data_IF_665229283859
#
_entry.id   IF_665229283859
#
_cell.length_a   1.000
_cell.length_b   1.000
_cell.length_c   1.000
_cell.angle_alpha   90.00
_cell.angle_beta   90.00
_cell.angle_gamma   90.00
#
_symmetry.space_group_name_H-M   'P 1'
#
loop_
_entity.id
_entity.type
_entity.pdbx_description
1 polymer ?
#
# COMPACT_ATOMS: atom_id res chain seq x y z
N UNK A 1 9.42 -8.83 3.77
CA UNK A 1 9.57 -8.75 2.81
C UNK A 1 9.39 -7.72 1.95
N UNK A 2 9.78 -6.88 0.74
CA UNK A 2 9.64 -5.83 -0.11
C UNK A 2 9.34 -6.22 -1.52
N UNK A 3 8.12 -6.41 -1.95
CA UNK A 3 8.26 -6.87 -3.63
C UNK A 3 8.39 -5.16 -4.97
N UNK A 4 8.98 -5.15 -5.29
CA UNK A 4 8.96 -4.44 -6.82
C UNK A 4 8.06 -4.35 -7.62
N UNK A 5 8.04 -3.42 -8.27
CA UNK A 5 6.79 -3.17 -9.40
C UNK A 5 6.55 -4.57 -9.97
N UNK A 6 5.42 -4.85 -10.62
CA UNK A 6 4.67 -6.45 -10.84
C UNK A 6 5.52 -7.39 -10.03
N UNK A 7 6.18 -7.71 -8.95
CA UNK A 7 6.54 -9.12 -8.93
C UNK A 7 5.03 -9.32 -7.79
N UNK A 8 4.43 -10.22 -7.79
CA UNK A 8 3.87 -11.21 -7.22
C UNK A 8 4.18 -12.80 -6.85
N UNK A 9 3.93 -13.64 -6.00
CA UNK A 9 3.67 -14.57 -5.46
C UNK A 9 3.23 -15.51 -6.40
N UNK A 10 3.20 -16.05 -7.69
CA UNK A 10 3.03 -17.13 -8.77
C UNK A 10 3.49 -17.45 -9.49
N UNK A 11 3.19 -17.95 -10.57
CA UNK A 11 3.64 -18.05 -12.23
C UNK A 11 2.44 -17.21 -12.85
N UNK A 12 2.94 -16.60 -14.13
CA UNK A 12 2.08 -16.24 -15.23
C UNK A 12 2.05 -17.43 -16.05
N UNK A 13 0.35 -17.27 -16.86
CA UNK A 13 -0.36 -18.03 -17.18
C UNK A 13 -0.54 -16.93 -18.62
N UNK A 14 -0.85 -15.69 -18.39
CA UNK A 14 -0.61 -14.59 -19.18
C UNK A 14 -0.26 -13.43 -19.01
N UNK A 15 0.13 -12.66 -19.64
CA UNK A 15 0.51 -11.27 -19.30
C UNK A 15 0.60 -10.26 -20.17
N UNK A 16 0.15 -8.88 -19.56
CA UNK A 16 0.43 -7.93 -20.52
C UNK A 16 0.52 -6.78 -20.06
N UNK A 17 1.11 -5.60 -20.51
CA UNK A 17 1.40 -4.20 -20.21
C UNK A 17 0.33 -3.38 -20.93
N UNK A 18 -0.21 -2.40 -20.27
CA UNK A 18 -1.10 -0.95 -21.37
C UNK A 18 -1.23 -0.15 -20.20
N UNK A 19 -0.87 1.32 -20.78
CA UNK A 19 -1.00 2.08 -20.01
C UNK A 19 -0.44 2.64 -18.95
N UNK A 20 0.34 1.95 -18.51
CA UNK A 20 1.17 2.16 -17.13
C UNK A 20 0.76 0.79 -16.15
N UNK A 21 -0.32 0.23 -17.00
CA UNK A 21 -1.05 -1.12 -15.95
C UNK A 21 -0.12 -2.49 -16.73
N UNK A 22 0.22 -3.05 -15.41
CA UNK A 22 0.79 -4.38 -15.12
C UNK A 22 -0.87 -5.45 -15.39
N UNK A 23 -1.15 -6.41 -16.19
CA UNK A 23 -2.06 -7.21 -16.34
C UNK A 23 -1.44 -8.11 -16.30
N UNK A 24 -1.73 -9.54 -15.08
CA UNK A 24 -1.46 -10.63 -15.14
C UNK A 24 -2.35 -11.45 -14.67
N UNK A 25 -2.72 -12.64 -15.44
CA UNK A 25 -3.53 -14.07 -14.83
C UNK A 25 -2.29 -14.81 -14.23
N UNK A 26 -2.37 -15.22 -12.73
CA UNK A 26 -1.72 -15.81 -12.27
C UNK A 26 -1.97 -17.30 -12.06
N UNK A 27 -1.55 -18.17 -11.37
CA UNK A 27 -1.29 -19.24 -10.29
C UNK A 27 -0.24 -19.35 -9.10
N UNK A 28 -0.81 -19.34 -8.19
CA UNK A 28 -0.01 -19.72 -6.82
C UNK A 28 1.01 -20.75 -6.53
N UNK A 29 2.21 -19.76 -6.39
CA UNK A 29 3.20 -20.78 -6.50
C UNK A 29 4.33 -21.70 -5.44
N UNK A 30 3.88 -20.74 -4.10
CA UNK A 30 4.85 -20.64 -2.84
C UNK A 30 3.65 -21.26 -1.66
N UNK A 31 4.28 -22.41 -1.22
CA UNK A 31 2.85 -23.02 -0.17
C UNK A 31 2.48 -21.67 0.96
N UNK A 32 1.68 -22.49 1.62
CA UNK A 32 1.21 -21.42 2.65
C UNK A 32 1.73 -20.97 3.88
N UNK A 33 2.91 -21.98 4.13
CA UNK A 33 3.86 -21.91 5.25
C UNK A 33 4.72 -21.03 4.77
N UNK A 34 5.36 -20.99 3.30
CA UNK A 34 6.37 -20.05 3.11
C UNK A 34 6.05 -18.72 2.41
N UNK A 35 4.89 -18.63 3.08
CA UNK A 35 4.53 -17.17 2.81
C UNK A 35 4.68 -16.24 3.35
N UNK A 36 5.73 -15.34 3.75
CA UNK A 36 5.98 -14.16 4.70
C UNK A 36 5.03 -13.36 4.38
N UNK A 37 5.22 -12.53 5.59
CA UNK A 37 4.52 -11.27 5.19
C UNK A 37 5.42 -10.09 4.21
N UNK A 38 4.77 -9.27 3.39
CA UNK A 38 4.90 -8.66 2.85
C UNK A 38 4.21 -7.19 2.30
N UNK A 39 5.30 -6.52 1.58
CA UNK A 39 4.47 -5.30 1.01
C UNK A 39 4.57 -5.31 -0.54
N UNK A 40 3.85 -4.59 -1.11
CA UNK A 40 4.22 -4.57 -2.54
C UNK A 40 4.20 -2.46 -2.53
N UNK A 41 5.36 -2.42 -3.32
CA UNK A 41 5.90 -1.03 -4.19
C UNK A 41 4.35 -0.41 -5.00
N UNK A 42 3.85 -1.14 -5.41
CA UNK A 42 2.51 -1.23 -6.74
C UNK A 42 0.95 -1.19 -5.70
N UNK A 43 -0.04 -0.17 -5.95
CA UNK A 43 -0.91 -0.27 -5.95
C UNK A 43 -1.62 -1.50 -6.71
N UNK A 44 -2.40 -1.86 -6.45
CA UNK A 44 -2.77 -3.15 -7.11
C UNK A 44 -4.27 -3.91 -6.70
N UNK A 45 -5.17 -4.36 -7.83
CA UNK A 45 -6.52 -5.25 -7.58
C UNK A 45 -5.83 -6.46 -7.58
N UNK A 46 -6.31 -7.34 -7.06
CA UNK A 46 -6.29 -8.61 -7.05
C UNK A 46 -8.06 -9.09 -7.66
N UNK A 47 -8.42 -9.63 -8.65
CA UNK A 47 -9.58 -11.07 -8.63
C UNK A 47 -9.16 -12.26 -8.05
N UNK A 48 -9.48 -12.49 -7.58
CA UNK A 48 -10.29 -14.12 -6.78
C UNK A 48 -10.66 -15.03 -7.79
N UNK A 49 -10.38 -15.62 -8.64
CA UNK A 49 -11.36 -16.55 -9.67
C UNK A 49 -11.36 -17.98 -8.78
N UNK A 50 -9.82 -18.58 -8.50
CA UNK A 50 -10.94 -19.87 -7.51
C UNK A 50 -9.64 -19.94 -6.54
N UNK A 51 -9.85 -21.00 -5.78
CA UNK A 51 -8.94 -21.57 -4.23
C UNK A 51 -9.56 -20.93 -3.53
N UNK A 52 -9.30 -21.39 -1.69
CA UNK A 52 -9.18 -20.74 -0.86
C UNK A 52 -8.05 -19.76 -0.50
N UNK A 53 -8.44 -18.34 -0.50
CA UNK A 53 -7.74 -17.29 -0.24
C UNK A 53 -7.53 -16.93 1.46
N UNK A 54 -6.10 -17.03 1.98
CA UNK A 54 -5.80 -16.40 3.36
C UNK A 54 -5.54 -14.76 3.26
N UNK A 55 -6.09 -14.23 4.21
CA UNK A 55 -5.43 -12.84 3.55
C UNK A 55 -5.39 -12.19 5.28
N UNK A 56 -4.18 -11.21 5.63
CA UNK A 56 -3.78 -10.84 6.70
C UNK A 56 -3.79 -9.41 6.43
N UNK A 57 -4.16 -8.86 5.31
CA UNK A 57 -4.46 -7.53 5.16
C UNK A 57 -5.76 -7.09 5.78
N UNK A 58 -5.02 -5.75 6.40
CA UNK A 58 -6.43 -4.67 7.02
C UNK A 58 -7.49 -4.49 5.84
N UNK A 59 -8.78 -4.81 6.59
CA UNK A 59 -10.06 -4.50 5.66
C UNK A 59 -10.36 -6.02 5.15
N UNK A 60 -10.36 -7.34 5.04
CA UNK A 60 -10.43 -8.03 4.60
C UNK A 60 -10.94 -9.14 5.82
N UNK A 61 -11.54 -9.95 5.38
CA UNK A 61 -11.86 -11.15 5.99
C UNK A 61 -10.68 -12.20 6.14
N UNK A 62 -10.23 -12.98 7.17
CA UNK A 62 -8.69 -13.74 7.67
C UNK A 62 -9.16 -14.76 6.42
N UNK A 63 -10.39 -14.97 5.42
CA UNK A 63 -10.65 -16.18 4.90
C UNK A 63 -11.50 -15.85 3.82
N UNK A 64 -11.13 -15.59 2.27
CA UNK A 64 -12.08 -15.50 1.39
C UNK A 64 -12.24 -16.65 0.38
N UNK A 65 -13.54 -17.79 -0.03
CA UNK A 65 -13.25 -18.75 -0.50
C UNK A 65 -14.74 -18.53 -1.58
N UNK A 66 -14.41 -16.97 -1.91
CA UNK A 66 -15.52 -16.39 -2.90
C UNK A 66 -15.07 -16.14 -3.59
N UNK A 67 -15.40 -15.69 -5.09
CA UNK A 67 -15.02 -14.71 -6.30
C UNK A 67 -14.71 -13.41 -5.47
N UNK A 68 -13.87 -12.56 -5.17
CA UNK A 68 -13.87 -11.15 -5.23
C UNK A 68 -12.80 -10.42 -5.88
N UNK A 69 -12.98 -9.40 -5.41
CA UNK A 69 -11.90 -8.56 -5.99
C UNK A 69 -11.40 -7.27 -4.98
N UNK A 70 -10.18 -7.23 -4.57
CA UNK A 70 -9.43 -6.93 -3.33
C UNK A 70 -8.56 -5.42 -4.10
N UNK A 71 -8.39 -4.38 -3.78
CA UNK A 71 -7.95 -2.96 -4.06
C UNK A 71 -6.85 -2.99 -2.88
N UNK A 72 -5.76 -3.61 -2.66
CA UNK A 72 -4.69 -2.86 -2.47
C UNK A 72 -3.89 -1.46 -2.44
N UNK A 73 -3.72 -1.02 -1.85
CA UNK A 73 -2.54 0.55 -2.03
C UNK A 73 -1.04 0.02 -1.76
N UNK A 74 -0.50 1.26 -2.55
CA UNK A 74 1.18 0.35 -2.01
C UNK A 74 1.52 0.58 -0.29
N UNK A 75 2.18 -0.32 -0.49
CA UNK A 75 3.15 -0.46 1.07
C UNK A 75 1.96 -1.13 1.51
N UNK A 76 0.63 -1.27 1.35
CA UNK A 76 -0.11 -2.43 2.01
C UNK A 76 0.35 -3.80 2.80
N UNK A 77 0.28 -3.96 4.46
CA UNK A 77 1.97 -5.07 4.84
C UNK A 77 0.55 -5.84 4.85
N UNK A 78 0.61 -7.01 4.23
CA UNK A 78 -0.16 -8.55 4.45
C UNK A 78 0.70 -9.43 3.99
N UNK A 79 0.06 -10.68 4.50
CA UNK A 79 0.59 -12.19 4.16
C UNK A 79 -0.54 -12.90 3.77
N UNK A 80 -0.76 -12.83 2.67
CA UNK A 80 -1.67 -12.88 1.53
C UNK A 80 -1.04 -14.28 0.76
N UNK A 81 -2.01 -15.72 0.87
CA UNK A 81 -1.54 -16.78 -0.02
C UNK A 81 -3.21 -17.49 -0.29
N UNK A 82 -2.98 -18.55 -0.79
CA UNK A 82 -3.96 -19.73 -0.79
C UNK A 82 -3.45 -20.99 -0.19
N UNK A 83 -4.46 -21.64 0.10
CA UNK A 83 -4.46 -22.86 0.97
C UNK A 83 -4.64 -24.06 -0.19
N UNK A 84 -3.70 -24.42 0.23
CA UNK A 84 -3.20 -25.55 -0.48
C UNK A 84 -2.34 -25.46 -2.27
N UNK A 85 -2.62 -26.13 -3.14
CA UNK A 85 -1.68 -25.88 -4.43
C UNK A 85 -2.47 -25.61 -5.61
N UNK A 86 -4.21 -25.51 -5.04
CA UNK A 86 -4.69 -24.56 -5.72
C UNK A 86 -5.37 -23.30 -5.86
N UNK A 87 -5.27 -22.25 -6.78
CA UNK A 87 -5.98 -21.02 -6.75
C UNK A 87 -5.26 -20.43 -8.29
N UNK A 88 -6.10 -19.54 -8.41
CA UNK A 88 -6.25 -18.47 -9.85
C UNK A 88 -6.84 -17.63 -9.18
N UNK A 89 -6.07 -15.86 -9.73
CA UNK A 89 -6.27 -14.82 -9.50
C UNK A 89 -5.69 -13.96 -10.72
N UNK A 90 -6.49 -12.69 -11.06
CA UNK A 90 -5.92 -11.94 -11.98
C UNK A 90 -5.47 -10.83 -11.16
N UNK A 91 -4.01 -10.01 -11.38
CA UNK A 91 -3.54 -8.91 -10.64
C UNK A 91 -3.42 -7.63 -11.75
N UNK A 92 -4.18 -6.80 -11.84
CA UNK A 92 -4.11 -5.01 -12.06
C UNK A 92 -3.07 -4.39 -10.99
N UNK A 93 -1.75 -4.09 -11.40
CA UNK A 93 -1.16 -3.21 -11.25
C UNK A 93 -0.15 -2.51 -11.86
N UNK A 94 -0.31 -0.76 -10.76
CA UNK A 94 0.20 0.15 -11.18
C UNK A 94 1.15 0.86 -9.79
N UNK A 95 2.50 1.21 -10.97
CA UNK A 95 3.35 2.00 -9.87
C UNK A 95 2.65 2.76 -9.10
N UNK A 96 4.03 2.78 -8.04
CA UNK A 96 3.48 4.07 -7.11
C UNK A 96 3.51 5.10 -7.17
N UNK A 97 4.20 6.10 -8.21
CA UNK A 97 3.75 6.92 -8.82
C UNK A 97 3.27 6.87 -9.54
N UNK A 98 2.61 6.43 -10.50
CA UNK A 98 0.99 6.64 -11.04
C UNK A 98 0.36 6.45 -10.51
N UNK A 99 0.05 5.70 -9.33
CA UNK A 99 -0.97 5.80 -8.55
C UNK A 99 -1.28 7.11 -7.49
N UNK A 100 0.37 8.03 -7.49
CA UNK A 100 0.02 8.92 -6.64
C UNK A 100 -0.37 9.98 -7.82
N UNK A 101 -0.25 9.70 -8.70
CA UNK A 101 -0.41 10.49 -9.90
C UNK A 101 -2.65 10.51 -10.03
N UNK A 102 -2.74 9.39 -9.99
CA UNK A 102 -3.85 9.04 -10.57
C UNK A 102 -5.01 9.71 -9.04
N UNK A 103 -4.45 9.51 -7.39
CA UNK A 103 -5.04 9.56 -6.60
C UNK A 103 -4.89 10.88 -6.16
N UNK A 104 -4.28 12.11 -6.85
CA UNK A 104 -3.63 13.06 -6.24
C UNK A 104 -4.83 14.09 -5.60
N UNK A 105 -6.20 13.79 -6.05
CA UNK A 105 -7.55 14.51 -5.30
C UNK A 105 -8.13 14.06 -4.69
N UNK A 106 -7.61 13.16 -4.10
CA UNK A 106 -8.37 11.69 -3.51
C UNK A 106 -7.48 11.02 -2.38
N UNK A 107 -7.37 10.94 -0.88
CA UNK A 107 -7.23 10.26 -0.09
C UNK A 107 -7.54 8.63 0.40
N UNK A 108 -7.01 8.21 -0.06
CA UNK A 108 -6.51 6.47 -0.52
C UNK A 108 -6.29 5.91 1.02
N UNK A 109 -7.01 5.11 1.92
CA UNK A 109 -6.29 4.24 2.73
C UNK A 109 -4.75 3.74 2.54
N UNK A 110 -4.21 3.12 3.69
CA UNK A 110 -3.01 2.28 3.82
C UNK A 110 -3.87 1.09 4.08
N UNK A 111 -5.20 0.52 3.34
CA UNK A 111 -5.63 -0.82 4.05
C UNK A 111 -5.84 -1.73 2.94
N UNK A 112 -6.60 -2.85 2.46
CA UNK A 112 -7.14 -3.19 1.45
C UNK A 112 -8.38 -3.15 1.56
N UNK A 113 -8.60 -2.90 0.57
CA UNK A 113 -10.56 -2.60 0.11
C UNK A 113 -11.26 -3.80 -0.72
N UNK A 114 -12.31 -4.43 0.12
CA UNK A 114 -13.13 -5.64 -1.31
C UNK A 114 -14.05 -4.55 -1.93
N UNK A 115 -13.98 -4.69 -2.91
CA UNK A 115 -14.94 -4.22 -3.83
C UNK A 115 -16.18 -4.50 -4.12
N UNK A 116 -17.10 -4.43 -4.78
CA UNK A 116 -18.38 -4.49 -5.39
C UNK A 116 -18.41 -5.05 -6.11
N UNK A 117 -19.77 -5.21 -6.41
CA UNK A 117 -19.86 -5.80 -8.25
C UNK A 117 -19.84 -5.17 -9.42
N UNK A 118 -19.47 -3.86 -9.39
CA UNK A 118 -19.69 -3.07 -10.52
C UNK A 118 -18.21 -3.86 -10.66
N UNK A 119 -17.48 -2.91 -9.50
CA UNK A 119 -15.80 -3.64 -10.11
C UNK A 119 -15.45 -5.12 -10.24
N UNK A 120 -15.65 -5.66 -9.60
CA UNK A 120 -15.92 -7.42 -10.44
C UNK A 120 -16.10 -7.69 -11.71
N UNK A 121 -17.21 -7.30 -11.81
CA UNK A 121 -17.57 -7.38 -13.48
C UNK A 121 -16.64 -6.61 -14.46
N UNK A 122 -16.27 -5.14 -13.92
CA UNK A 122 -14.80 -4.76 -14.68
C UNK A 122 -13.74 -5.40 -14.65
N UNK A 123 -13.32 -6.44 -13.78
CA UNK A 123 -12.14 -7.03 -13.50
C UNK A 123 -12.57 -8.10 -14.31
N UNK A 124 -13.36 -8.45 -14.48
CA UNK A 124 -13.77 -10.30 -15.17
C UNK A 124 -13.75 -9.49 -16.76
N UNK A 125 -14.40 -8.34 -17.10
CA UNK A 125 -14.28 -7.91 -18.33
C UNK A 125 -12.84 -7.69 -18.54
N UNK A 126 -11.68 -7.09 -18.13
CA UNK A 126 -10.28 -6.98 -18.23
C UNK A 126 -9.86 -8.50 -18.61
N UNK A 127 -9.80 -9.40 -17.50
CA UNK A 127 -9.98 -10.61 -17.98
C UNK A 127 -10.38 -11.44 -19.08
N UNK A 128 -11.47 -11.23 -19.64
CA UNK A 128 -11.77 -11.98 -21.18
C UNK A 128 -11.35 -11.47 -21.93
N UNK A 129 -10.49 -9.72 -22.40
CA UNK A 129 -9.81 -9.29 -23.08
C UNK A 129 -8.74 -9.38 -22.57
N UNK A 130 -7.94 -9.67 -21.88
CA UNK A 130 -6.77 -10.73 -22.10
C UNK A 130 -6.82 -12.01 -22.56
N UNK A 131 -7.89 -12.63 -22.51
CA UNK A 131 -7.87 -13.88 -23.30
C UNK A 131 -8.61 -13.89 -24.73
N UNK A 132 -9.23 -13.15 -24.85
CA UNK A 132 -9.93 -12.70 -26.36
C UNK A 132 -9.35 -11.31 -26.81
N UNK A 133 -7.92 -11.25 -26.83
CA UNK A 133 -7.99 -9.82 -27.28
C UNK A 133 -7.99 -9.81 -28.97
N UNK A 134 -8.46 -9.00 -29.30
CA UNK A 134 -8.86 -8.01 -30.57
C UNK A 134 -8.63 -6.35 -30.60
N UNK A 135 -8.61 -5.74 -31.79
CA UNK A 135 -8.26 -4.38 -32.03
C UNK A 135 -8.74 -3.58 -31.31
N UNK A 136 -10.15 -3.58 -30.30
CA UNK A 136 -10.89 -2.94 -29.49
C UNK A 136 -10.57 -3.56 -28.28
N UNK A 137 -9.55 -4.42 -27.72
CA UNK A 137 -9.28 -4.62 -26.17
C UNK A 137 -8.40 -3.76 -26.22
N UNK A 138 -7.62 -3.32 -25.99
CA UNK A 138 -7.13 -2.04 -25.17
C UNK A 138 -7.92 -0.67 -25.08
N UNK A 139 -8.84 -0.51 -25.52
CA UNK A 139 -9.80 0.77 -25.30
C UNK A 139 -10.97 -0.03 -24.19
N UNK A 140 -11.47 -0.83 -24.56
CA UNK A 140 -11.96 -1.92 -23.35
C UNK A 140 -11.34 -1.83 -22.20
N UNK A 141 -10.00 -2.37 -21.93
CA UNK A 141 -9.23 -2.11 -20.72
C UNK A 141 -9.16 -1.26 -20.04
N UNK A 142 -8.73 0.13 -21.07
CA UNK A 142 -8.64 1.05 -20.45
C UNK A 142 -10.05 1.60 -19.38
N UNK A 143 -11.32 1.54 -20.28
CA UNK A 143 -12.45 2.02 -20.00
C UNK A 143 -12.68 1.50 -18.63
N UNK A 144 -12.66 0.00 -18.39
CA UNK A 144 -12.74 -0.84 -17.05
C UNK A 144 -11.82 -0.66 -16.12
N UNK A 145 -10.49 -0.24 -16.67
CA UNK A 145 -10.21 0.25 -15.29
C UNK A 145 -9.86 1.81 -15.18
N UNK A 146 -10.58 2.51 -15.23
CA UNK A 146 -11.33 3.59 -14.84
C UNK A 146 -12.31 3.75 -14.08
N UNK A 147 -12.77 2.29 -14.73
CA UNK A 147 -14.20 2.17 -13.73
C UNK A 147 -13.64 1.62 -12.42
N UNK A 148 -13.04 0.62 -12.40
CA UNK A 148 -11.99 -0.05 -11.01
C UNK A 148 -11.34 1.33 -10.38
N UNK A 149 -10.73 2.01 -10.63
CA UNK A 149 -10.62 3.22 -9.94
C UNK A 149 -11.70 4.18 -9.19
N UNK A 150 -12.16 4.50 -10.00
CA UNK A 150 -13.54 5.20 -9.75
C UNK A 150 -14.60 4.26 -8.45
N UNK A 151 -14.64 3.05 -8.64
CA UNK A 151 -15.55 2.10 -7.71
C UNK A 151 -14.47 2.35 -6.07
N UNK A 152 -12.55 2.21 -6.21
CA UNK A 152 -12.12 2.14 -5.53
C UNK A 152 -12.26 3.75 -4.62
N UNK A 153 -12.46 4.82 -5.07
CA UNK A 153 -12.75 5.87 -4.42
C UNK A 153 -13.67 6.13 -4.11
N UNK A 154 -15.14 5.77 -4.87
CA UNK A 154 -16.26 5.44 -3.50
C UNK A 154 -16.35 4.90 -2.90
N UNK A 155 -15.88 3.26 -2.54
CA UNK A 155 -15.55 2.52 -1.79
C UNK A 155 -14.97 3.19 -0.46
N UNK A 156 -13.75 3.26 -0.85
CA UNK A 156 -12.80 4.36 -0.10
C UNK A 156 -13.41 5.42 1.02
N UNK A 157 -14.39 6.11 0.37
CA UNK A 157 -15.34 7.33 0.51
C UNK A 157 -16.03 7.24 1.29
N UNK A 158 -16.69 5.93 1.09
CA UNK A 158 -18.47 5.15 1.99
C UNK A 158 -17.69 4.74 3.00
N UNK A 159 -16.51 4.42 3.44
CA UNK A 159 -15.52 3.94 4.32
C UNK A 159 -15.08 5.34 5.29
N UNK A 160 -14.73 6.32 4.67
CA UNK A 160 -14.81 7.68 5.21
C UNK A 160 -15.65 8.01 6.11
N UNK A 161 -17.02 8.06 5.24
CA UNK A 161 -18.23 8.80 5.78
C UNK A 161 -18.73 7.91 7.03
N UNK A 162 -18.55 6.67 7.01
CA UNK A 162 -19.66 5.46 7.97
C UNK A 162 -18.35 5.64 9.15
N UNK A 163 -17.04 6.45 9.06
CA UNK A 163 -16.45 6.33 10.62
C UNK A 163 -16.40 7.51 11.48
N UNK A 164 -16.45 7.92 12.93
CA UNK A 164 -16.63 8.87 13.70
C UNK A 164 -15.79 9.75 13.00
N UNK A 165 -16.27 10.78 12.79
CA UNK A 165 -15.31 11.80 12.33
C UNK A 165 -14.47 12.65 13.03
N UNK A 166 -14.34 12.54 14.51
CA UNK A 166 -12.94 12.31 15.16
C UNK A 166 -12.00 11.36 15.05
N UNK A 167 -12.03 10.36 14.37
CA UNK A 167 -11.06 9.17 13.87
C UNK A 167 -10.39 9.88 12.68
N UNK A 168 -10.97 10.88 12.17
CA UNK A 168 -10.63 11.59 10.70
C UNK A 168 -9.55 12.28 11.02
N UNK A 169 -10.19 13.22 11.91
CA UNK A 169 -9.18 14.10 12.87
C UNK A 169 -8.12 14.24 13.72
N UNK A 170 -8.15 12.63 14.27
CA UNK A 170 -7.03 12.41 14.81
C UNK A 170 -5.93 11.81 13.92
N UNK A 171 -6.15 11.07 12.59
CA UNK A 171 -5.26 10.92 12.27
C UNK A 171 -4.78 11.89 11.44
N UNK A 172 -5.14 12.86 10.98
CA UNK A 172 -4.52 13.62 10.22
C UNK A 172 -3.64 14.73 11.55
N UNK A 173 -4.03 14.93 12.37
CA UNK A 173 -3.79 15.39 13.65
C UNK A 173 -1.99 14.84 14.21
N UNK A 174 -2.20 13.23 13.98
CA UNK A 174 -1.34 12.03 14.30
C UNK A 174 -0.11 12.55 12.63
N UNK A 175 -0.58 12.62 11.79
CA UNK A 175 -0.06 12.63 11.21
C UNK A 175 1.08 14.42 11.08
N UNK A 176 0.10 15.16 10.75
CA UNK A 176 0.18 16.54 10.41
C UNK A 176 1.59 16.65 12.05
N UNK A 177 1.47 16.39 12.96
CA UNK A 177 2.34 16.80 14.01
C UNK A 177 2.97 15.46 14.59
N UNK A 178 3.78 14.73 13.42
CA UNK A 178 3.85 13.34 14.30
C UNK A 178 5.38 13.44 14.30
N UNK A 179 6.20 14.75 14.79
CA UNK A 179 7.43 15.02 15.24
C UNK A 179 6.92 15.54 17.07
N UNK A 180 5.65 15.73 17.32
CA UNK A 180 5.01 15.51 19.12
C UNK A 180 4.98 14.63 19.71
N UNK A 181 4.96 14.31 20.58
CA UNK A 181 4.38 13.25 21.86
C UNK A 181 3.06 13.56 22.40
N UNK A 182 1.94 12.89 21.39
CA UNK A 182 0.61 13.23 22.16
C UNK A 182 0.80 12.20 23.58
N UNK A 183 -0.60 12.51 24.19
CA UNK A 183 -0.97 12.05 24.88
C UNK A 183 -1.96 11.30 24.36
N UNK A 184 -2.16 10.24 24.40
CA UNK A 184 -3.60 9.18 23.27
C UNK A 184 -4.46 9.53 24.25
N UNK A 185 -4.88 9.67 25.66
CA UNK A 185 -6.14 10.10 26.65
C UNK A 185 -6.36 11.46 26.46
N UNK A 186 -5.29 12.50 25.94
CA UNK A 186 -5.50 13.74 25.85
C UNK A 186 -6.71 13.64 24.33
N UNK A 187 -6.10 13.12 23.58
CA UNK A 187 -6.65 12.46 22.30
C UNK A 187 -7.97 12.17 22.14
N UNK A 188 -8.32 11.02 23.04
CA UNK A 188 -9.60 10.67 23.48
C UNK A 188 -10.84 11.72 23.89
N UNK A 189 -9.65 12.43 25.24
CA UNK A 189 -10.72 13.37 25.78
C UNK A 189 -11.55 14.51 24.54
N UNK A 190 -10.51 14.45 24.12
CA UNK A 190 -10.73 15.89 22.78
C UNK A 190 -11.83 15.48 21.74
N UNK A 191 -11.91 13.80 21.83
CA UNK A 191 -12.79 13.55 21.20
C UNK A 191 -14.02 12.87 21.76
N UNK A 192 -14.37 13.21 22.82
CA UNK A 192 -15.32 13.14 23.54
C UNK A 192 -15.87 11.23 24.16
N UNK A 193 -14.38 10.31 23.92
CA UNK A 193 -14.48 9.16 24.46
C UNK A 193 -14.07 8.29 24.86
N UNK A 194 -13.86 7.41 25.62
CA UNK A 194 -13.07 6.76 26.23
C UNK A 194 -11.94 6.15 26.11
N UNK A 195 -10.90 6.23 26.45
CA UNK A 195 -9.17 6.22 25.92
C UNK A 195 -9.43 4.41 25.08
N UNK A 196 -9.80 3.86 26.22
CA UNK A 196 -10.10 2.02 25.37
C UNK A 196 -10.50 1.86 24.40
N UNK A 197 -12.10 2.64 23.75
CA UNK A 197 -12.72 2.79 22.78
C UNK A 197 -11.98 3.50 21.94
N UNK A 198 -11.56 4.57 21.94
CA UNK A 198 -10.99 5.37 21.39
C UNK A 198 -9.29 4.89 20.82
N UNK A 199 -8.77 3.50 21.33
CA UNK A 199 -7.02 2.77 20.70
C UNK A 199 -8.27 1.74 20.32
N UNK A 200 -9.27 1.09 20.45
CA UNK A 200 -10.37 0.07 19.65
C UNK A 200 -10.67 0.72 18.17
N UNK A 201 -11.22 1.84 18.52
CA UNK A 201 -12.07 2.59 17.26
C UNK A 201 -11.28 3.04 16.08
N UNK A 202 -9.74 3.53 16.63
CA UNK A 202 -8.74 3.58 15.79
C UNK A 202 -7.97 2.71 15.21
N UNK A 203 -7.73 1.53 16.26
CA UNK A 203 -7.02 0.36 15.64
C UNK A 203 -8.07 -0.57 14.51
N UNK A 204 -9.80 -1.14 14.78
CA UNK A 204 -10.46 -1.25 14.10
C UNK A 204 -10.41 -0.51 12.57
N UNK A 205 -10.62 0.45 12.37
CA UNK A 205 -10.69 1.73 11.14
C UNK A 205 -8.67 1.88 10.59
N UNK A 206 -7.78 1.98 11.25
CA UNK A 206 -6.72 2.06 10.51
C UNK A 206 -5.60 1.28 10.73
N UNK A 207 -6.23 -0.41 11.30
CA UNK A 207 -5.64 -1.74 11.45
C UNK A 207 -3.94 -1.66 12.85
N UNK A 208 -4.22 -0.61 13.04
CA UNK A 208 -2.91 -0.50 13.86
C UNK A 208 -3.26 0.56 14.89
N UNK A 209 -2.61 0.67 16.36
CA UNK A 209 -2.76 1.43 17.21
C UNK A 209 -2.12 2.72 16.55
N UNK A 210 -2.64 3.88 17.46
CA UNK A 210 -2.47 5.18 17.48
C UNK A 210 -0.70 5.80 17.60
N UNK A 211 -0.18 4.77 18.60
CA UNK A 211 0.63 4.84 18.48
C UNK A 211 1.72 4.36 17.21
N UNK A 212 1.54 3.00 16.99
CA UNK A 212 1.88 2.73 15.71
C UNK A 212 2.18 3.09 14.35
N UNK A 213 0.62 3.67 14.45
CA UNK A 213 0.24 4.86 13.19
C UNK A 213 1.25 6.36 13.41
N UNK A 214 1.56 6.63 14.35
CA UNK A 214 2.11 8.04 15.09
C UNK A 214 3.66 7.20 14.67
N UNK A 215 4.17 6.24 15.07
CA UNK A 215 5.68 5.64 14.83
C UNK A 215 5.85 5.62 12.95
N UNK A 216 4.97 5.10 12.29
CA UNK A 216 5.24 5.01 10.86
C UNK A 216 5.26 6.43 10.30
N UNK A 217 4.67 6.92 10.79
CA UNK A 217 4.18 8.96 10.48
C UNK A 217 6.10 9.47 10.29
N UNK A 218 6.46 8.81 12.11
CA UNK A 218 7.27 9.80 12.22
C UNK A 218 8.32 8.91 11.04
N UNK A 219 8.51 7.87 10.85
CA UNK A 219 9.43 6.97 9.88
C UNK A 219 9.57 7.69 8.29
N UNK A 220 8.20 7.90 8.20
CA UNK A 220 8.28 7.98 7.04
C UNK A 220 8.46 9.75 6.53
N UNK A 221 8.18 10.61 7.87
CA UNK A 221 8.72 12.21 7.97
C UNK A 221 10.89 11.51 7.49
N UNK A 222 11.13 10.85 8.47
CA UNK A 222 12.68 10.46 8.49
C UNK A 222 13.38 10.09 7.35
N UNK A 223 12.81 9.28 6.50
CA UNK A 223 13.18 8.77 4.83
C UNK A 223 13.33 10.13 3.89
N UNK A 224 12.23 11.26 4.61
CA UNK A 224 12.50 12.03 3.38
C UNK A 224 14.18 13.16 4.03
N UNK A 225 14.09 13.51 5.56
CA UNK A 225 15.04 13.90 5.76
C UNK A 225 16.47 13.64 5.57
N UNK A 226 16.74 12.20 5.45
CA UNK A 226 17.73 11.33 5.35
C UNK A 226 18.18 11.71 3.80
N UNK A 227 17.64 12.31 2.73
CA UNK A 227 18.44 12.46 1.26
C UNK A 227 19.10 14.16 1.68
N UNK A 228 18.96 14.83 2.82
CA UNK A 228 19.64 15.62 3.18
C UNK A 228 21.15 15.22 4.10
N UNK A 229 21.88 15.36 3.64
CA UNK A 229 23.06 14.61 3.84
C UNK A 229 23.83 15.72 4.88
N UNK A 230 23.58 16.87 5.30
CA UNK A 230 23.93 18.08 5.91
C UNK A 230 23.46 17.65 7.68
N UNK A 231 22.33 17.12 7.76
CA UNK A 231 21.37 16.44 8.84
C UNK A 231 22.02 14.74 9.62
N UNK A 232 22.52 15.33 10.91
CA UNK A 232 23.22 14.51 11.45
C UNK A 232 21.96 13.33 11.72
N UNK A 233 22.22 11.88 11.68
CA UNK A 233 20.87 10.81 12.38
C UNK A 233 20.78 11.05 13.65
N UNK A 234 21.58 11.49 14.47
CA UNK A 234 20.72 11.95 15.57
C UNK A 234 19.69 13.23 15.81
N UNK A 235 19.92 14.55 14.79
CA UNK A 235 19.33 15.50 14.61
C UNK A 235 17.77 15.02 13.66
N UNK A 236 18.22 14.44 13.13
CA UNK A 236 16.90 13.43 12.02
C UNK A 236 15.84 12.70 12.98
N UNK A 237 16.91 12.26 14.17
CA UNK A 237 15.68 11.18 15.32
C UNK A 237 14.92 12.19 16.21
N UNK A 238 15.46 13.37 16.12
CA UNK A 238 14.57 14.28 16.84
C UNK A 238 13.86 15.20 16.24
N UNK A 239 14.25 15.77 15.62
CA UNK A 239 13.35 16.11 14.38
C UNK A 239 12.11 15.34 14.02
N UNK A 240 12.14 13.97 13.99
CA UNK A 240 11.08 13.42 13.51
C UNK A 240 10.03 12.98 15.05
N UNK A 241 10.89 13.71 16.24
CA UNK A 241 9.95 13.03 17.23
C UNK A 241 10.34 11.73 18.20
N UNK A 242 11.68 10.98 17.71
CA UNK A 242 12.12 9.82 18.34
C UNK A 242 12.87 10.53 19.65
N UNK A 243 12.61 9.66 20.53
CA UNK A 243 13.51 9.76 21.91
C UNK A 243 14.98 10.22 21.80
N UNK A 244 15.25 9.23 21.21
CA UNK A 244 17.13 9.26 21.17
C UNK A 244 17.08 8.71 19.96
N UNK A 245 18.39 8.64 18.87
CA UNK A 245 19.25 8.15 17.84
C UNK A 245 19.14 6.62 17.60
N UNK A 246 19.02 5.84 18.88
CA UNK A 246 18.92 4.52 18.93
C UNK A 246 17.63 3.69 19.13
N UNK A 247 17.02 4.49 19.41
CA UNK A 247 15.21 4.24 19.52
C UNK A 247 14.80 4.33 17.73
N UNK A 248 15.27 5.64 17.38
CA UNK A 248 15.11 5.84 15.34
C UNK A 248 15.54 4.61 14.89
N UNK A 249 17.20 4.33 15.44
CA UNK A 249 18.03 3.00 14.99
C UNK A 249 17.18 1.66 14.06
N UNK A 250 16.93 1.74 15.85
CA UNK A 250 15.89 0.21 16.02
C UNK A 250 14.54 0.34 14.95
N UNK A 251 13.48 1.16 15.53
CA UNK A 251 12.36 1.45 14.97
C UNK A 251 12.35 1.31 13.13
N UNK A 252 13.01 2.41 12.47
CA UNK A 252 13.77 2.47 11.36
C UNK A 252 14.53 0.92 10.42
N UNK A 253 15.12 0.24 11.15
CA UNK A 253 16.01 -0.93 10.62
C UNK A 253 14.53 -2.01 10.88
N UNK A 254 13.29 -1.98 11.80
CA UNK A 254 12.29 -3.01 12.28
C UNK A 254 11.17 -2.69 10.93
N UNK A 255 11.59 -1.74 10.30
CA UNK A 255 10.15 -0.92 9.48
C UNK A 255 10.74 -1.43 8.31
N UNK A 256 12.17 -0.57 7.73
CA UNK A 256 12.48 -0.82 6.47
C UNK A 256 13.47 -2.29 5.97
N UNK A 257 13.80 -2.82 7.03
CA UNK A 257 15.03 -3.92 7.45
C UNK A 257 16.44 -3.71 6.97
N UNK A 258 16.77 -2.37 6.91
CA UNK A 258 18.01 -1.20 6.55
C UNK A 258 18.35 -0.31 7.89
N UNK A 259 19.16 0.08 8.45
CA UNK A 259 20.06 1.04 9.01
C UNK A 259 19.74 2.13 8.37
N UNK A 260 19.17 3.06 9.15
CA UNK A 260 18.78 4.67 8.25
C UNK A 260 20.55 5.10 7.66
N UNK A 261 21.51 4.55 7.98
CA UNK A 261 22.82 4.77 7.50
C UNK A 261 22.60 4.45 6.44
N UNK A 262 22.32 3.26 6.41
CA UNK A 262 22.30 2.23 4.98
C UNK A 262 21.39 2.68 3.72
N UNK A 263 20.37 2.81 4.47
CA UNK A 263 19.25 3.47 3.69
C UNK A 263 19.65 4.90 2.39
N UNK A 264 20.21 5.89 3.40
CA UNK A 264 20.86 7.23 2.80
C UNK A 264 21.89 6.70 1.97
N UNK A 265 22.95 5.95 2.23
CA UNK A 265 23.88 5.52 1.40
C UNK A 265 23.17 4.97 -0.01
N UNK A 266 21.85 4.10 0.50
CA UNK A 266 21.58 3.86 -1.31
C UNK A 266 20.58 4.33 -1.89
N UNK A 267 19.86 5.15 -1.21
CA UNK A 267 18.85 6.72 -2.00
C UNK A 267 20.05 7.61 -2.63
N UNK A 268 21.55 7.26 -2.29
CA UNK A 268 22.56 8.15 -3.17
C UNK A 268 22.86 7.81 -4.39
N UNK A 269 23.09 6.19 -4.26
CA UNK A 269 23.14 5.62 -5.59
C UNK A 269 22.78 5.71 -6.50
N UNK A 270 20.78 5.90 -5.93
CA UNK A 270 19.56 6.18 -7.19
C UNK A 270 20.06 7.30 -8.05
N UNK A 271 20.62 8.30 -7.10
CA UNK A 271 20.24 9.97 -7.44
C UNK A 271 21.86 9.91 -8.45
N UNK A 272 22.74 9.16 -7.83
CA UNK A 272 24.15 9.21 -9.00
C UNK A 272 23.66 8.61 -10.50
N UNK A 273 22.37 7.55 -10.30
CA UNK A 273 22.39 6.62 -11.68
C UNK A 273 21.46 7.74 -12.62
N UNK A 274 20.84 8.16 -12.50
CA UNK A 274 19.66 8.99 -13.10
C UNK A 274 20.74 10.11 -13.27
N UNK A 275 21.70 11.02 -13.10
CA UNK A 275 21.73 11.92 -13.13
C UNK A 275 23.23 11.51 -14.37
N UNK A 276 23.80 10.15 -14.13
CA UNK A 276 24.69 9.89 -15.48
C UNK A 276 23.83 9.67 -16.69
N UNK A 277 22.36 9.05 -16.71
CA UNK A 277 21.38 8.47 -17.99
C UNK A 277 21.10 10.08 -18.77
N UNK A 278 21.14 11.34 -17.65
CA UNK A 278 20.86 12.39 -18.38
C UNK A 278 21.96 13.25 -18.99
N UNK A 279 23.00 12.98 -18.45
CA UNK A 279 23.84 13.56 -18.87
C UNK A 279 24.79 13.02 -20.33
N UNK A 280 24.08 11.60 -20.88
CA UNK A 280 24.53 11.10 -21.66
C UNK A 280 23.39 11.04 -23.01
N UNK A 281 22.43 12.10 -23.19
CA UNK A 281 21.78 12.30 -24.16
C UNK A 281 22.45 14.39 -24.74
N UNK A 282 23.36 14.20 -25.44
CA UNK A 282 23.72 15.58 -26.51
C UNK A 282 22.79 15.63 -27.65
N UNK A 283 22.05 16.79 -26.86
CA UNK A 283 20.94 17.87 -28.10
C UNK A 283 21.38 17.92 -29.39
N UNK A 284 21.56 17.03 -30.41
CA UNK A 284 21.75 17.41 -31.23
C UNK A 284 20.28 17.86 -32.25
#
# INVERSE_FOLDING_TARGET
MQFQHGQFLGSYQKRRELFGLGIAEMTPTVPEHDVEIHTHDDAHFLLLMDGLYLSSARGMPAICNETAIIMNPPGTRHRDCFRGDHGRFLTLSMSGDDWRAATKDFSVGDYALRMDATALLSAYRIWHELHQWDDASALVIEAESHTLFSEARIANKQLEYSAPPWLARTRERLRDNCFETPRFSELAKIADVHPVYFARAFRHRYGCSPGEYLRRCRLERATRLLRDRQLSLATIAMACGFVDQSHFNRSFRQTYGVSPGKFRLMAKREAMVHSVQDASHPVC
#
